data_IF_102904882092
#
_entry.id   IF_102904882092
#
_cell.length_a   1.000
_cell.length_b   1.000
_cell.length_c   1.000
_cell.angle_alpha   90.00
_cell.angle_beta   90.00
_cell.angle_gamma   90.00
#
_symmetry.space_group_name_H-M   'P 1'
#
loop_
_entity.id
_entity.type
_entity.pdbx_description
1 polymer ?
#
# COMPACT_ATOMS: atom_id res chain seq x y z
N UNK A 1 18.42 7.10 26.54
CA UNK A 1 17.19 8.55 27.43
C UNK A 1 17.16 9.19 26.05
N UNK A 2 16.38 8.24 25.03
CA UNK A 2 15.34 8.96 24.43
C UNK A 2 15.34 10.60 23.68
N UNK A 3 15.37 10.79 22.74
CA UNK A 3 13.79 10.57 22.11
C UNK A 3 13.90 10.33 20.56
N UNK A 4 12.96 9.63 20.14
CA UNK A 4 12.71 9.11 18.72
C UNK A 4 12.32 10.99 17.76
N UNK A 5 13.02 10.31 16.57
CA UNK A 5 12.52 11.56 15.82
C UNK A 5 11.14 10.59 15.20
N UNK A 6 10.37 11.54 15.18
CA UNK A 6 8.95 11.15 14.36
C UNK A 6 9.42 10.46 12.64
N UNK A 7 9.29 9.47 12.17
CA UNK A 7 9.59 9.43 10.46
C UNK A 7 8.86 10.29 9.94
N UNK A 8 8.93 10.91 9.62
CA UNK A 8 8.27 12.06 8.59
C UNK A 8 8.34 11.20 7.83
N UNK A 9 7.08 11.29 6.77
CA UNK A 9 6.18 10.62 5.74
C UNK A 9 6.85 11.48 4.63
N UNK A 10 8.48 11.07 3.60
CA UNK A 10 8.88 11.75 2.73
C UNK A 10 7.96 11.12 1.21
N UNK A 11 7.05 12.06 0.81
CA UNK A 11 6.76 11.58 -0.49
C UNK A 11 7.45 11.95 -1.61
N UNK A 12 7.78 9.84 -2.21
CA UNK A 12 8.79 10.21 -3.14
C UNK A 12 8.02 9.87 -4.58
N UNK A 13 7.85 10.72 -5.62
CA UNK A 13 7.27 10.68 -6.57
C UNK A 13 7.40 9.04 -7.71
N UNK A 14 6.61 8.52 -8.42
CA UNK A 14 6.91 7.53 -8.58
C UNK A 14 7.48 7.37 -10.05
N UNK A 15 8.12 6.25 -9.49
CA UNK A 15 9.09 5.74 -11.35
C UNK A 15 9.00 3.73 -11.11
N UNK A 16 8.04 3.10 -11.79
CA UNK A 16 7.70 2.19 -11.97
C UNK A 16 9.06 0.91 -11.42
N UNK A 17 10.21 1.49 -12.42
CA UNK A 17 11.33 0.92 -12.28
C UNK A 17 12.01 0.68 -11.21
N UNK A 18 11.94 1.29 -10.23
CA UNK A 18 12.72 1.34 -8.65
C UNK A 18 12.03 0.13 -7.61
N UNK A 19 10.29 -0.01 -7.71
CA UNK A 19 10.17 -1.10 -7.44
C UNK A 19 9.89 -2.60 -7.33
N UNK A 20 11.42 -2.86 -8.23
CA UNK A 20 12.00 -4.05 -8.39
C UNK A 20 13.42 -4.64 -7.76
N UNK A 21 13.95 -3.17 -7.84
CA UNK A 21 15.11 -3.44 -6.76
C UNK A 21 15.78 -3.09 -5.26
N UNK A 22 14.01 -1.99 -4.46
CA UNK A 22 14.44 -2.33 -3.20
C UNK A 22 13.25 -1.96 -2.54
N UNK A 23 13.20 -3.74 -2.25
CA UNK A 23 11.94 -3.64 -1.27
C UNK A 23 11.99 -2.48 0.29
N UNK A 24 11.26 -1.72 -0.48
CA UNK A 24 10.76 -0.60 0.93
C UNK A 24 9.86 -1.06 1.73
N UNK A 25 10.19 0.02 2.96
CA UNK A 25 9.19 -0.93 4.30
C UNK A 25 7.55 -0.32 3.59
N UNK A 26 7.70 0.80 3.45
CA UNK A 26 6.12 1.34 2.97
C UNK A 26 5.83 1.74 1.67
N UNK A 27 4.42 1.85 0.82
CA UNK A 27 4.28 2.39 -0.28
C UNK A 27 3.03 2.68 -0.50
N UNK A 28 2.75 4.53 -0.42
CA UNK A 28 1.52 5.18 -1.00
C UNK A 28 1.50 5.43 -2.35
N UNK A 29 0.28 5.27 -2.49
CA UNK A 29 -0.38 5.41 -4.15
C UNK A 29 -1.55 6.05 -4.28
N UNK A 30 -1.78 6.87 -4.84
CA UNK A 30 -2.92 7.54 -5.15
C UNK A 30 -3.01 7.03 -6.91
N UNK A 31 -4.33 6.35 -6.74
CA UNK A 31 -5.11 5.90 -8.00
C UNK A 31 -6.19 6.40 -8.49
N UNK A 32 -6.07 7.01 -10.07
CA UNK A 32 -6.85 8.07 -10.57
C UNK A 32 -7.84 6.91 -11.47
N UNK A 33 -8.82 6.32 -11.26
CA UNK A 33 -9.22 5.39 -11.95
C UNK A 33 -10.54 4.83 -11.61
N UNK A 34 -11.36 3.67 -11.90
CA UNK A 34 -12.94 3.15 -11.83
C UNK A 34 -12.45 1.75 -10.79
N UNK A 35 -13.48 1.49 -10.31
CA UNK A 35 -13.61 0.30 -9.45
C UNK A 35 -12.57 -0.62 -9.68
N UNK A 36 -12.74 -1.06 -10.95
CA UNK A 36 -11.73 -2.08 -11.53
C UNK A 36 -10.12 -2.02 -11.69
N UNK A 37 -9.94 -0.97 -12.13
CA UNK A 37 -8.49 -0.62 -11.76
C UNK A 37 -7.94 -0.28 -10.67
N UNK A 38 -8.56 0.10 -9.79
CA UNK A 38 -8.24 -0.03 -8.44
C UNK A 38 -8.00 -1.32 -8.03
N UNK A 39 -9.07 -2.36 -8.09
CA UNK A 39 -8.66 -3.74 -7.53
C UNK A 39 -7.49 -4.50 -8.61
N UNK A 40 -7.31 -4.32 -9.69
CA UNK A 40 -6.22 -4.61 -10.35
C UNK A 40 -5.05 -4.52 -9.68
N UNK A 41 -5.13 -2.83 -9.31
CA UNK A 41 -3.32 -2.57 -8.65
C UNK A 41 -3.63 -2.98 -7.67
N UNK A 42 -4.42 -3.16 -6.59
CA UNK A 42 -4.33 -3.86 -5.08
C UNK A 42 -3.63 -5.26 -5.41
N UNK A 43 -4.45 -5.96 -6.36
CA UNK A 43 -3.84 -7.62 -6.50
C UNK A 43 -2.60 -7.60 -6.88
N UNK A 44 -2.34 -6.61 -7.63
CA UNK A 44 -0.20 -6.58 -7.86
C UNK A 44 0.41 -6.16 -6.90
N UNK A 45 0.07 -5.03 -6.14
CA UNK A 45 0.39 -5.15 -4.86
C UNK A 45 0.52 -6.32 -3.64
N UNK A 46 -0.26 -6.58 -3.69
CA UNK A 46 -0.42 -8.12 -2.78
C UNK A 46 0.43 -9.17 -2.86
N UNK A 47 0.80 -9.01 -4.55
CA UNK A 47 1.59 -10.48 -4.73
C UNK A 47 2.77 -9.62 -4.23
N UNK A 48 3.58 -8.29 -3.99
CA UNK A 48 4.69 -8.05 -3.59
C UNK A 48 4.76 -8.21 -1.99
N UNK A 49 4.06 -9.08 -1.49
CA UNK A 49 4.01 -8.88 0.41
C UNK A 49 3.79 -7.88 1.00
N UNK A 50 3.05 -6.52 0.47
CA UNK A 50 2.71 -5.22 0.99
C UNK A 50 0.81 -5.44 1.67
N UNK A 51 0.73 -5.06 2.49
CA UNK A 51 -0.18 -5.17 3.34
C UNK A 51 -0.85 -3.66 3.60
N UNK A 52 -2.07 -3.42 3.18
CA UNK A 52 -2.74 -2.27 2.95
C UNK A 52 -3.26 -1.75 4.45
N UNK A 53 -2.63 -0.81 4.95
CA UNK A 53 -3.07 0.24 6.51
C UNK A 53 -3.56 1.28 6.76
N UNK A 54 -3.80 1.91 5.24
CA UNK A 54 -4.51 2.84 4.76
C UNK A 54 -5.15 3.00 3.79
N UNK A 55 -6.20 4.04 3.81
CA UNK A 55 -7.39 4.26 2.39
C UNK A 55 -7.65 5.47 2.74
N UNK A 56 -7.57 6.41 2.12
CA UNK A 56 -7.93 7.77 1.83
C UNK A 56 -8.95 8.15 0.36
N UNK A 57 -9.94 8.24 0.50
CA UNK A 57 -10.95 8.76 -0.86
C UNK A 57 -10.54 9.79 -0.84
N UNK A 58 -10.27 10.82 -2.17
CA UNK A 58 -10.40 11.86 -2.36
C UNK A 58 -11.76 12.78 -2.40
N UNK A 59 -11.55 13.96 -1.64
CA UNK A 59 -12.86 14.76 -1.59
C UNK A 59 -13.01 15.40 -2.63
N UNK A 60 -12.46 16.17 -3.80
CA UNK A 60 -12.48 16.15 -5.13
C UNK A 60 -12.52 15.79 -6.05
N UNK A 61 -12.01 14.45 -5.94
CA UNK A 61 -12.23 13.50 -7.23
C UNK A 61 -13.23 12.04 -6.68
N UNK A 62 -14.47 12.00 -7.33
CA UNK A 62 -15.18 10.55 -6.99
C UNK A 62 -14.51 9.80 -7.05
N UNK A 63 -13.47 9.42 -8.08
CA UNK A 63 -12.80 8.37 -8.73
C UNK A 63 -11.38 7.99 -8.06
N UNK A 64 -10.92 8.78 -7.04
CA UNK A 64 -9.47 9.32 -7.17
C UNK A 64 -9.34 8.56 -5.40
N UNK A 65 -8.23 7.55 -5.28
CA UNK A 65 -8.27 7.35 -4.05
C UNK A 65 -6.63 6.72 -3.25
N UNK A 66 -6.57 7.40 -1.97
CA UNK A 66 -4.86 6.90 -2.15
C UNK A 66 -4.66 5.88 -1.00
N UNK A 67 -3.79 4.88 -1.35
CA UNK A 67 -3.54 3.69 -0.67
C UNK A 67 -2.10 3.89 0.12
N UNK A 68 -2.59 3.37 0.89
CA UNK A 68 -0.98 3.20 2.26
C UNK A 68 -0.64 1.85 2.55
N UNK A 69 0.57 1.81 2.38
CA UNK A 69 0.58 0.05 2.43
C UNK A 69 2.09 -0.59 2.92
N UNK A 70 2.13 -1.38 4.07
CA UNK A 70 3.48 -1.52 4.51
C UNK A 70 4.08 -3.17 4.06
N UNK A 71 5.10 -3.20 3.81
CA UNK A 71 5.92 -4.57 3.62
C UNK A 71 5.70 -5.59 4.98
N UNK A 72 5.66 -6.63 4.64
CA UNK A 72 5.26 -7.56 5.54
C UNK A 72 6.63 -7.38 6.72
N UNK A 73 7.54 -7.94 6.03
CA UNK A 73 8.67 -7.87 6.49
C UNK A 73 9.75 -6.99 7.28
N UNK A 74 8.53 -5.46 7.24
CA UNK A 74 9.08 -4.55 8.31
C UNK A 74 7.73 -4.21 9.09
N UNK A 75 6.70 -5.15 9.13
CA UNK A 75 5.42 -5.25 10.24
C UNK A 75 6.40 -4.60 12.05
N UNK A 76 7.48 -6.00 11.95
CA UNK A 76 7.71 -6.12 13.36
C UNK A 76 8.47 -5.07 14.20
N UNK A 77 9.69 -4.10 12.93
CA UNK A 77 10.13 -3.07 13.39
C UNK A 77 9.35 -1.76 13.86
N UNK A 78 8.26 -1.81 13.13
CA UNK A 78 6.77 -0.81 13.52
C UNK A 78 5.87 -1.33 14.69
N UNK A 79 6.40 -2.77 15.26
CA UNK A 79 4.94 -3.26 16.28
C UNK A 79 4.26 -3.26 15.22
N UNK A 80 3.51 -3.49 14.40
CA UNK A 80 2.32 -3.54 13.68
C UNK A 80 2.10 -5.35 13.59
N UNK A 81 0.33 -5.65 13.69
CA UNK A 81 0.31 -6.77 13.81
C UNK A 81 -1.19 -7.03 12.98
N UNK A 82 -1.36 -7.90 11.70
CA UNK A 82 -2.11 -8.07 11.32
C UNK A 82 -4.01 -8.32 12.16
N UNK A 83 -4.57 -7.38 11.81
CA UNK A 83 -6.15 -7.30 12.03
C UNK A 83 -6.42 -8.36 10.98
N UNK A 84 -6.48 -7.85 9.52
CA UNK A 84 -7.69 -8.80 8.70
C UNK A 84 -6.80 -9.11 7.31
N UNK A 85 -6.62 -10.13 6.88
CA UNK A 85 -5.84 -10.23 5.69
C UNK A 85 -6.48 -9.91 4.03
N UNK A 86 -6.81 -8.99 4.06
CA UNK A 86 -8.36 -8.49 3.00
C UNK A 86 -7.83 -8.43 1.31
N UNK A 87 -6.74 -8.38 1.75
CA UNK A 87 -6.27 -8.88 0.12
C UNK A 87 -5.55 -9.74 -0.20
N UNK A 88 -5.23 -11.11 0.46
CA UNK A 88 -5.17 -12.39 0.37
C UNK A 88 -5.93 -13.23 0.30
N UNK A 89 -7.09 -13.04 0.30
CA UNK A 89 -8.39 -13.63 0.42
C UNK A 89 -9.23 -13.30 -1.19
N UNK A 90 -8.80 -12.25 -2.17
CA UNK A 90 -9.47 -12.37 -3.50
C UNK A 90 -8.95 -13.27 -4.30
N UNK A 91 -10.01 -14.57 -3.97
CA UNK A 91 -9.70 -15.57 -4.68
C UNK A 91 -9.85 -14.98 -6.42
N UNK A 92 -9.35 -15.66 -6.72
CA UNK A 92 -9.54 -15.44 -8.70
C UNK A 92 -10.44 -16.44 -8.97
N UNK A 93 -11.64 -16.41 -8.89
CA UNK A 93 -12.76 -16.68 -9.37
C UNK A 93 -12.59 -16.68 -11.49
N UNK A 94 -11.63 -17.63 -11.91
CA UNK A 94 -11.56 -17.80 -13.11
C UNK A 94 -13.02 -18.22 -13.97
N UNK A 95 -13.27 -16.87 -14.54
CA UNK A 95 -14.79 -16.35 -15.57
C UNK A 95 -14.07 -17.45 -17.39
#
# INVERSE_FOLDING_TARGET
>A
MTDEAPMTCQWAGYDQALLSTQKRSGLLIEIHGNTTQHAALLKEVALLDYLLFALEANPLCRWCCEYSFINRNCMERYGAYILKPYLKDIVIVNQ
#
